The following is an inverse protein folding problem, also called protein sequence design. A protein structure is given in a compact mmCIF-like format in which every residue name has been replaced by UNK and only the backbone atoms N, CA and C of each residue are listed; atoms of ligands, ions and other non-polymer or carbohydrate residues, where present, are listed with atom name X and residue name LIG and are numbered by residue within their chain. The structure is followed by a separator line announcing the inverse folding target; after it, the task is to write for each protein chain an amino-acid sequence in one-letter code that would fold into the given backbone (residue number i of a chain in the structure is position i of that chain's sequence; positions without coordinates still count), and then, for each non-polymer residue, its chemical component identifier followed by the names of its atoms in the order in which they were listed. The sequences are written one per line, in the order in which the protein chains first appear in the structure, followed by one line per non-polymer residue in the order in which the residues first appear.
data_IF_798193382686
#
_entry.id   IF_798193382686
#
_cell.length_a   1.000
_cell.length_b   1.000
_cell.length_c   1.000
_cell.angle_alpha   90.00
_cell.angle_beta   90.00
_cell.angle_gamma   90.00
#
_symmetry.space_group_name_H-M   'P 1'
#
loop_
_entity.id
_entity.type
_entity.pdbx_description
1 polymer ?
#
# COMPACT_ATOMS: atom_id res chain seq x y z
N UNK A 1 -11.85 17.62 -6.35
CA UNK A 1 -10.82 16.61 -7.06
C UNK A 1 -12.01 15.19 -7.06
N UNK A 2 -12.84 14.76 -8.47
CA UNK A 2 -13.21 13.51 -7.91
C UNK A 2 -12.53 12.43 -8.38
N UNK A 3 -11.59 11.94 -7.43
CA UNK A 3 -10.62 11.18 -7.46
C UNK A 3 -11.14 9.93 -7.77
N UNK A 4 -11.04 9.10 -8.57
CA UNK A 4 -11.79 8.13 -8.83
C UNK A 4 -12.04 6.79 -8.15
N UNK A 5 -12.88 6.38 -8.36
CA UNK A 5 -13.43 4.92 -7.37
C UNK A 5 -12.37 3.56 -8.19
N UNK A 6 -12.17 3.03 -7.05
CA UNK A 6 -10.95 2.18 -7.63
C UNK A 6 -10.14 1.59 -6.71
N UNK A 7 -9.42 0.11 -6.95
CA UNK A 7 -8.68 -0.65 -6.57
C UNK A 7 -7.07 -0.06 -6.42
N UNK A 8 -6.37 0.40 -5.74
CA UNK A 8 -5.11 0.91 -5.70
C UNK A 8 -4.34 0.00 -5.12
N UNK A 9 -3.23 -0.35 -6.12
CA UNK A 9 -2.34 -0.76 -5.34
C UNK A 9 -1.27 0.00 -4.31
N UNK A 10 -0.83 -0.16 -2.83
CA UNK A 10 -0.12 0.76 -2.50
C UNK A 10 1.01 0.64 -1.23
N UNK A 11 1.49 -0.81 -1.53
CA UNK A 11 2.75 -1.35 -1.32
C UNK A 11 2.81 -2.69 -1.76
N UNK A 12 4.11 -3.26 -2.25
CA UNK A 12 4.43 -4.74 -1.91
C UNK A 12 4.19 -5.06 -0.74
N UNK A 13 3.41 -6.57 -0.77
CA UNK A 13 2.91 -7.23 0.56
C UNK A 13 4.69 -7.70 1.19
N UNK A 14 5.34 -7.86 0.56
CA UNK A 14 6.90 -8.41 1.36
C UNK A 14 7.27 -7.34 1.90
N UNK A 15 7.08 -6.13 1.65
CA UNK A 15 7.72 -4.65 2.43
C UNK A 15 6.35 -4.40 3.54
N UNK A 16 6.04 -5.17 4.18
CA UNK A 16 4.79 -5.19 5.51
C UNK A 16 4.88 -6.35 5.78
N UNK A 17 6.19 -6.31 6.92
CA UNK A 17 5.96 -8.21 7.55
C UNK A 17 4.88 -7.68 8.40
N UNK A 18 4.86 -9.24 9.10
CA UNK A 18 4.05 -9.26 10.42
C UNK A 18 4.44 -8.86 11.63
N UNK A 19 3.33 -8.40 12.58
CA UNK A 19 3.83 -7.17 13.12
C UNK A 19 4.05 -5.81 13.11
N UNK A 20 4.65 -5.73 11.94
CA UNK A 20 5.19 -4.10 11.27
C UNK A 20 3.57 -2.80 10.58
N UNK A 21 4.30 -1.76 10.26
CA UNK A 21 3.21 -0.79 9.90
C UNK A 21 4.53 0.12 9.37
N UNK A 22 3.55 0.54 8.23
CA UNK A 22 4.57 1.66 7.61
C UNK A 22 3.54 2.64 7.13
N UNK A 23 3.93 4.00 6.51
CA UNK A 23 3.46 4.87 6.02
C UNK A 23 3.52 5.18 4.53
N UNK A 24 2.19 5.54 3.89
CA UNK A 24 1.87 5.75 2.27
C UNK A 24 0.99 6.65 2.44
N UNK A 25 1.12 7.21 0.80
CA UNK A 25 -0.29 8.00 0.34
C UNK A 25 -1.15 7.42 -0.52
N UNK A 26 -2.13 8.15 -0.35
CA UNK A 26 -3.26 7.78 -1.73
C UNK A 26 -3.90 9.30 -1.89
N UNK A 27 -3.88 9.73 -3.30
CA UNK A 27 -4.23 11.15 -3.84
C UNK A 27 -3.92 11.97 -2.94
N UNK A 28 -2.70 12.13 -2.39
CA UNK A 28 -2.45 13.27 -1.15
C UNK A 28 -3.28 12.88 0.31
N UNK A 29 -4.14 11.73 0.53
CA UNK A 29 -3.73 11.23 2.03
C UNK A 29 -3.17 10.62 2.25
N UNK A 30 -2.66 10.51 3.86
CA UNK A 30 -1.73 9.79 4.22
C UNK A 30 -2.50 8.60 4.41
N UNK A 31 -2.61 7.54 4.43
CA UNK A 31 -2.47 6.06 5.15
C UNK A 31 -1.77 5.45 5.56
N UNK A 32 -1.94 4.37 6.87
CA UNK A 32 -0.98 3.18 7.54
C UNK A 32 -1.22 2.38 6.66
N UNK A 33 -0.54 1.75 6.50
CA UNK A 33 -0.52 0.05 5.99
C UNK A 33 0.35 -0.74 7.21
N UNK A 34 -0.29 -1.60 7.92
CA UNK A 34 0.00 -2.67 8.69
C UNK A 34 -0.64 -4.32 8.87
N UNK A 35 0.74 -4.93 9.35
CA UNK A 35 0.33 -6.69 9.50
C UNK A 35 -0.14 -6.77 10.75
N UNK A 36 -1.15 -7.39 11.23
CA UNK A 36 -1.30 -8.13 12.51
C UNK A 36 -0.32 -8.97 12.77
N UNK A 37 0.16 -9.91 14.17
CA UNK A 37 0.61 -11.12 14.42
C UNK A 37 0.03 -12.19 13.32
N UNK A 38 -1.20 -11.82 13.50
CA UNK A 38 -2.12 -13.70 12.14
C UNK A 38 -1.39 -13.41 10.73
N UNK A 39 -0.92 -12.19 10.28
CA UNK A 39 -0.61 -11.96 9.22
C UNK A 39 -1.78 -11.15 8.19
N UNK A 40 -2.91 -11.23 9.00
CA UNK A 40 -3.80 -9.74 8.30
C UNK A 40 -3.37 -8.49 7.90
N UNK A 41 -3.71 -8.27 6.76
CA UNK A 41 -3.23 -6.78 6.24
C UNK A 41 -4.31 -5.76 6.86
N UNK A 42 -4.19 -4.45 6.95
CA UNK A 42 -5.27 -3.44 7.66
C UNK A 42 -4.63 -2.03 6.63
N UNK A 43 -5.44 -1.48 6.49
CA UNK A 43 -5.11 0.15 6.06
C UNK A 43 -6.43 1.30 6.38
N UNK A 44 -5.64 1.91 7.41
CA UNK A 44 -6.50 3.29 7.76
C UNK A 44 -5.97 4.54 7.77
N UNK A 45 -6.83 5.53 8.23
CA UNK A 45 -6.12 7.28 7.89
C UNK A 45 -4.82 7.12 8.89
N UNK A 46 -3.78 7.61 8.25
CA UNK A 46 -2.59 7.55 9.01
C UNK A 46 -2.77 8.99 10.21
N UNK A 47 -3.79 8.87 11.15
CA UNK A 47 -3.98 9.89 11.66
C UNK A 47 -4.49 9.31 13.44
N UNK A 48 -3.59 9.38 14.37
CA UNK A 48 -4.67 9.14 15.61
C UNK A 48 -5.50 9.95 16.55
N UNK A 49 -6.76 9.70 16.59
CA UNK A 49 -8.09 10.79 16.56
C UNK A 49 -8.04 11.64 17.81
N UNK A 50 -6.60 10.89 19.06
CA UNK A 50 -6.58 11.86 20.41
C UNK A 50 -6.01 13.14 19.58
N UNK A 51 -4.11 13.03 19.18
CA UNK A 51 -3.77 14.11 19.14
C UNK A 51 -2.83 14.34 17.11
N UNK A 52 -3.87 13.70 16.62
CA UNK A 52 -3.15 13.52 15.13
C UNK A 52 -1.70 12.60 14.93
N UNK A 53 -1.32 12.41 16.07
CA UNK A 53 -0.25 11.67 15.68
C UNK A 53 -0.17 10.45 14.77
N UNK A 54 0.85 9.85 13.81
CA UNK A 54 0.80 9.04 12.92
C UNK A 54 0.71 7.77 12.97
N UNK A 55 -0.09 6.86 13.09
CA UNK A 55 -0.51 5.83 13.50
C UNK A 55 1.41 4.82 12.46
N UNK A 56 1.24 5.10 11.50
CA UNK A 56 2.70 4.46 11.20
C UNK A 56 3.74 4.29 11.65
N UNK A 57 3.95 5.27 12.79
CA UNK A 57 5.44 5.42 13.39
C UNK A 57 5.15 4.58 15.05
N UNK A 58 3.51 3.92 14.84
CA UNK A 58 3.33 3.15 15.95
C UNK A 58 3.72 1.67 16.36
N UNK A 59 3.13 1.36 16.98
CA UNK A 59 3.96 -0.01 17.41
C UNK A 59 2.42 -1.57 17.19
N UNK A 60 2.37 -2.36 16.02
CA UNK A 60 1.91 -3.37 16.33
C UNK A 60 2.25 -4.44 17.28
N UNK A 61 0.65 -4.53 18.18
CA UNK A 61 1.01 -5.81 19.04
C UNK A 61 -0.08 -6.74 18.91
N UNK A 62 0.08 -7.91 18.40
CA UNK A 62 -1.05 -8.80 18.07
C UNK A 62 -2.06 -8.12 17.04
N UNK A 63 -3.58 -8.04 17.32
CA UNK A 63 -4.15 -7.16 16.06
C UNK A 63 -4.74 -5.43 16.30
N UNK A 64 -3.36 -4.61 17.17
CA UNK A 64 -4.01 -3.80 17.11
C UNK A 64 -3.10 -2.35 17.17
N UNK A 65 -2.96 -1.53 16.91
CA UNK A 65 -1.77 -0.49 16.85
C UNK A 65 -1.51 0.16 17.72
N UNK A 66 -0.67 -0.14 18.70
CA UNK A 66 -0.42 1.17 19.81
C UNK A 66 0.51 2.57 19.33
N UNK A 67 -0.30 3.63 19.65
CA UNK A 67 0.29 5.07 18.96
C UNK A 67 1.75 5.30 19.80
N UNK A 68 2.29 5.58 19.47
CA UNK A 68 3.59 6.21 19.97
C UNK A 68 3.93 7.08 20.59
N UNK A 69 2.95 7.87 21.09
CA UNK A 69 2.38 9.27 21.20
C UNK A 69 2.08 9.01 22.74
N UNK A 70 1.31 8.69 22.56
CA UNK A 70 0.39 8.06 24.69
C UNK A 70 0.10 7.05 24.91
N UNK A 71 0.08 5.67 23.78
CA UNK A 71 0.43 4.19 24.14
C UNK A 71 -1.44 3.75 23.73
N UNK A 72 -2.23 4.78 23.16
CA UNK A 72 -3.58 4.42 22.69
C UNK A 72 -3.91 3.10 21.72
N UNK A 73 -4.44 2.26 22.16
CA UNK A 73 -4.47 1.16 21.41
C UNK A 73 -5.75 1.15 20.49
N UNK A 74 -5.66 1.21 19.04
CA UNK A 74 -6.91 0.78 17.94
C UNK A 74 -6.71 -0.71 17.49
N UNK A 75 -7.97 -1.21 17.60
CA UNK A 75 -8.11 -2.49 17.11
C UNK A 75 -8.37 -2.71 15.90
N UNK A 76 -8.15 -3.67 15.39
CA UNK A 76 -8.60 -4.31 13.46
C UNK A 76 -9.25 -2.92 12.91
N UNK A 77 -10.16 -2.91 13.25
CA UNK A 77 -11.78 -2.14 13.34
C UNK A 77 -11.18 -0.69 13.28
N UNK A 78 -10.11 -0.33 13.58
CA UNK A 78 -9.98 1.33 14.24
C UNK A 78 -10.31 1.84 15.29
N UNK A 79 -11.02 1.04 16.44
CA UNK A 79 -11.59 1.22 17.24
C UNK A 79 -10.52 1.72 18.79
N UNK A 80 -10.87 2.96 19.46
CA UNK A 80 -9.99 2.54 20.67
C UNK A 80 -10.38 1.88 21.37
N UNK A 81 -9.60 0.81 22.01
CA UNK A 81 -9.65 -0.27 22.95
C UNK A 81 -8.96 0.28 24.64
N UNK A 82 -8.13 1.13 24.44
CA UNK A 82 -7.26 1.17 25.79
C UNK A 82 -6.88 2.10 25.55
N UNK A 83 -6.90 2.87 26.79
CA UNK A 83 -5.97 4.45 26.99
C UNK A 83 -4.93 4.22 28.77
N UNK A 84 -3.70 3.69 28.32
CA UNK A 84 -2.64 3.20 29.12
C UNK A 84 -3.02 4.76 30.30
N UNK A 85 -3.57 5.93 30.40
CA UNK A 85 -3.46 6.61 31.53
C UNK A 85 -5.09 6.54 32.24
N UNK A 86 -5.76 5.55 31.61
CA UNK A 86 -7.09 5.65 32.09
C UNK A 86 -7.53 4.22 31.86
N UNK A 87 -6.66 2.78 32.38
CA UNK A 87 -6.79 2.07 32.14
C UNK A 87 -8.01 0.87 32.75
N UNK A 88 -8.72 1.40 33.45
CA UNK A 88 -10.18 0.78 33.46
C UNK A 88 -11.32 1.75 32.87
N UNK A 89 -11.06 2.82 31.77
CA UNK A 89 -12.29 3.58 31.27
C UNK A 89 -12.65 2.55 30.11
N UNK A 90 -14.17 2.25 30.15
CA UNK A 90 -15.17 2.40 29.32
C UNK A 90 -14.61 2.96 28.05
N UNK A 91 -13.78 2.22 26.93
CA UNK A 91 -13.61 3.87 26.34
C UNK A 91 -14.56 4.15 25.08
N UNK A 92 -14.94 4.88 24.81
CA UNK A 92 -15.87 5.32 23.73
C UNK A 92 -16.26 4.66 22.28
N UNK A 93 -16.87 4.56 21.86
CA UNK A 93 -16.67 3.95 20.69
C UNK A 93 -17.26 4.40 19.36
N UNK A 94 -17.15 5.48 19.92
CA UNK A 94 -16.59 6.93 18.65
C UNK A 94 -15.14 7.29 18.71
N UNK A 95 -14.28 6.78 19.38
CA UNK A 95 -13.21 7.21 19.28
C UNK A 95 -12.48 6.29 17.99
N UNK A 96 -12.77 6.34 17.26
CA UNK A 96 -12.17 5.25 15.76
C UNK A 96 -11.02 6.14 15.09
N UNK A 97 -10.13 5.46 14.04
CA UNK A 97 -9.50 5.90 12.91
C UNK A 97 -10.36 5.91 11.71
N UNK A 98 -10.78 6.00 11.01
CA UNK A 98 -10.97 6.05 9.30
C UNK A 98 -10.26 4.42 8.85
N UNK A 99 -10.91 3.60 8.56
CA UNK A 99 -10.62 2.18 7.93
C UNK A 99 -11.14 2.23 6.57
N UNK A 100 -9.81 1.80 5.68
CA UNK A 100 -10.34 1.48 4.26
C UNK A 100 -10.19 -0.02 4.16
N UNK A 101 -11.32 -0.60 3.38
CA UNK A 101 -11.03 -2.25 2.10
C UNK A 101 -9.66 -2.18 1.82
N UNK A 102 -9.43 -3.12 1.95
CA UNK A 102 -8.00 -3.60 1.72
C UNK A 102 -7.91 -5.13 1.58
N UNK A 103 -7.55 -5.43 0.67
CA UNK A 103 -6.78 -7.10 0.27
C UNK A 103 -5.30 -6.83 -0.13
N UNK A 104 -4.82 -8.29 0.23
CA UNK A 104 -3.04 -8.50 -0.26
C UNK A 104 -3.53 -9.69 -1.43
N UNK A 105 -3.33 -9.23 -2.68
CA UNK A 105 -3.23 -9.98 -3.64
C UNK A 105 -2.10 -9.80 -4.76
N UNK A 106 -1.88 -10.87 -5.39
CA UNK A 106 -0.17 -10.68 -6.67
C UNK A 106 0.63 -10.28 -5.88
N UNK A 107 1.19 -10.57 -4.82
CA UNK A 107 2.32 -10.17 -3.69
C UNK A 107 2.33 -8.55 -3.34
N UNK A 108 0.92 -7.74 -3.95
CA UNK A 108 0.75 -6.45 -3.20
C UNK A 108 -0.64 -6.20 -3.08
N UNK A 109 -0.67 -4.82 -1.88
CA UNK A 109 -1.84 -4.70 -0.78
C UNK A 109 -2.12 -3.49 -1.05
N UNK A 110 -3.91 -4.10 -1.90
CA UNK A 110 -4.56 -2.94 -2.30
C UNK A 110 -5.52 -2.26 -1.29
N UNK A 111 -5.95 -1.30 -1.86
CA UNK A 111 -6.91 -0.31 -1.19
C UNK A 111 -8.46 -0.52 -1.98
N UNK A 112 -9.26 -0.31 -1.41
CA UNK A 112 -10.72 0.15 -2.47
C UNK A 112 -10.73 1.54 -1.75
N UNK A 113 -10.56 2.48 -2.87
CA UNK A 113 -10.85 3.86 -2.75
C UNK A 113 -12.25 3.99 -3.01
N UNK A 114 -12.58 5.00 -2.53
CA UNK A 114 -14.15 5.57 -2.27
C UNK A 114 -15.30 4.51 -1.96
N UNK A 115 -14.93 3.54 -1.39
CA UNK A 115 -15.92 2.78 -0.98
C UNK A 115 -16.58 2.78 0.51
N UNK A 116 -17.17 2.50 1.32
CA UNK A 116 -17.10 2.27 2.55
C UNK A 116 -16.70 1.21 3.28
N UNK A 117 -16.41 1.33 4.26
CA UNK A 117 -15.25 0.97 5.23
C UNK A 117 -16.07 -0.80 5.05
N UNK A 118 -16.99 -0.74 5.43
CA UNK A 118 -17.80 -2.23 5.23
C UNK A 118 -18.66 -2.70 3.99
N UNK A 119 -17.71 -2.22 2.68
CA UNK A 119 -17.89 -2.77 1.21
C UNK A 119 -17.03 -4.29 1.45
N UNK A 120 -17.92 -4.81 1.04
CA UNK A 120 -17.49 -6.20 0.72
C UNK A 120 -15.92 -6.26 0.25
N UNK A 121 -15.06 -7.19 0.83
CA UNK A 121 -13.76 -7.75 0.20
C UNK A 121 -14.13 -8.26 -1.42
N UNK A 122 -14.40 -7.18 -2.24
CA UNK A 122 -14.95 -8.22 -3.52
C UNK A 122 -13.00 -8.46 -3.94
N UNK A 123 -12.28 -8.97 -4.39
CA UNK A 123 -11.20 -9.12 -5.08
C UNK A 123 -11.17 -8.10 -5.85
N UNK A 124 -9.72 -7.28 -6.27
CA UNK A 124 -9.98 -6.66 -7.58
C UNK A 124 -10.01 -8.16 -8.24
N UNK A 125 -10.67 -7.60 -9.31
CA UNK A 125 -10.88 -8.26 -10.85
C UNK A 125 -9.80 -9.04 -11.47
N UNK A 126 -9.22 -8.64 -11.32
CA UNK A 126 -7.52 -8.02 -11.71
C UNK A 126 -6.12 -8.82 -11.48
N UNK A 127 -5.74 -9.12 -9.94
CA UNK A 127 -4.95 -9.86 -10.10
C UNK A 127 -5.16 -11.46 -10.74
N UNK A 128 -4.29 -11.93 -11.98
CA UNK A 128 -4.25 -13.04 -11.91
C UNK A 128 -3.66 -14.42 -10.52
N UNK A 129 -4.07 -15.13 -10.41
CA UNK A 129 -3.84 -15.90 -9.15
C UNK A 129 -2.21 -16.72 -9.67
N UNK A 130 -1.69 -16.03 -10.29
CA UNK A 130 -0.18 -16.62 -10.66
C UNK A 130 0.86 -15.76 -9.45
N UNK A 131 1.72 -17.33 -9.35
CA UNK A 131 2.70 -16.42 -8.04
C UNK A 131 3.95 -15.66 -9.12
N UNK A 132 3.67 -14.60 -7.77
CA UNK A 132 4.66 -13.57 -7.96
C UNK A 132 5.88 -13.42 -7.18
N UNK A 133 6.83 -12.50 -7.31
CA UNK A 133 8.07 -12.21 -7.08
C UNK A 133 7.99 -10.67 -6.56
N UNK A 134 7.80 -10.44 -5.27
CA UNK A 134 8.41 -8.99 -5.04
C UNK A 134 9.64 -8.04 -5.46
N UNK A 135 9.93 -7.23 -6.83
CA UNK A 135 11.07 -6.79 -7.30
C UNK A 135 11.32 -5.44 -6.47
N UNK A 136 10.29 -4.59 -7.01
CA UNK A 136 10.76 -3.17 -5.74
C UNK A 136 9.40 -2.06 -6.13
N UNK A 137 9.46 -1.48 -5.26
CA UNK A 137 8.51 -0.14 -5.47
C UNK A 137 9.96 1.03 -5.90
N UNK A 138 9.24 2.20 -6.75
CA UNK A 138 9.25 3.10 -7.33
C UNK A 138 9.23 4.31 -6.85
N UNK A 139 9.30 4.72 -6.77
CA UNK A 139 8.53 6.72 -6.14
C UNK A 139 9.09 7.37 -7.07
N UNK A 140 8.44 8.08 -7.89
CA UNK A 140 8.26 8.96 -9.01
C UNK A 140 8.22 10.43 -8.82
N UNK A 141 8.86 11.47 -9.16
CA UNK A 141 8.44 12.77 -8.82
C UNK A 141 7.64 13.14 -10.32
N UNK A 142 6.65 12.29 -10.64
CA UNK A 142 6.02 12.45 -11.80
C UNK A 142 4.47 11.99 -11.05
N UNK A 143 3.61 12.75 -12.19
CA UNK A 143 1.82 11.98 -11.98
C UNK A 143 1.96 10.99 -12.36
N UNK A 144 0.62 9.74 -12.05
CA UNK A 144 0.43 8.81 -11.94
C UNK A 144 0.37 8.71 -13.33
N UNK A 145 -0.70 9.70 -14.20
CA UNK A 145 -1.08 9.70 -15.72
C UNK A 145 -0.17 9.48 -16.64
N UNK A 146 1.20 9.92 -16.20
CA UNK A 146 2.72 10.20 -16.83
C UNK A 146 3.36 8.86 -16.93
N UNK A 147 3.39 8.08 -15.63
CA UNK A 147 3.72 7.17 -15.41
C UNK A 147 2.88 6.07 -15.93
N UNK A 148 1.55 5.69 -15.90
CA UNK A 148 1.09 5.09 -16.75
C UNK A 148 0.52 5.24 -18.46
N UNK A 149 0.85 6.02 -19.05
CA UNK A 149 1.34 6.54 -20.31
C UNK A 149 2.78 5.89 -21.10
N UNK A 150 4.19 6.47 -19.85
CA UNK A 150 4.99 5.63 -20.33
C UNK A 150 5.25 4.04 -19.69
N UNK A 151 4.33 2.95 -18.93
CA UNK A 151 4.08 1.87 -19.00
C UNK A 151 2.75 1.11 -20.46
N UNK A 152 2.64 2.20 -20.95
CA UNK A 152 1.35 1.69 -22.30
C UNK A 152 0.05 1.50 -22.02
N UNK A 153 0.04 2.34 -21.11
CA UNK A 153 -1.57 2.29 -20.46
C UNK A 153 -1.23 1.62 -19.30
N UNK A 154 -2.76 1.69 -18.52
CA UNK A 154 -3.07 0.72 -17.31
C UNK A 154 -3.81 -0.48 -17.94
N UNK A 155 -3.49 -1.32 -17.16
CA UNK A 155 -4.39 -2.64 -17.41
C UNK A 155 -6.20 -2.35 -16.92
N UNK A 156 -6.47 -2.89 -17.54
CA UNK A 156 -7.88 -3.03 -16.96
C UNK A 156 -8.41 -3.68 -15.18
N UNK A 157 -7.30 -4.16 -14.77
CA UNK A 157 -6.74 -4.97 -13.80
C UNK A 157 -6.08 -4.01 -12.95
N UNK A 158 -6.07 -2.52 -12.89
CA UNK A 158 -4.75 -2.05 -12.71
C UNK A 158 -3.46 -2.21 -12.42
N UNK A 159 -2.59 -3.63 -13.27
CA UNK A 159 -1.47 -3.97 -13.48
C UNK A 159 -1.60 -4.09 -14.95
N UNK A 160 0.10 -3.05 -15.18
CA UNK A 160 0.57 -3.17 -16.61
C UNK A 160 1.53 -4.14 -16.63
N UNK A 161 1.21 -5.02 -17.69
CA UNK A 161 2.65 -5.77 -18.00
C UNK A 161 3.57 -5.37 -19.06
N UNK A 162 4.99 -5.07 -18.52
CA UNK A 162 6.05 -4.25 -19.17
C UNK A 162 6.87 -5.28 -19.60
N UNK A 163 7.85 -5.51 -20.65
CA UNK A 163 9.25 -6.30 -20.90
C UNK A 163 10.08 -4.86 -20.37
N UNK A 164 11.10 -5.03 -18.93
CA UNK A 164 11.67 -4.74 -18.01
C UNK A 164 13.35 -5.49 -18.14
N UNK A 165 13.95 -5.32 -19.24
CA UNK A 165 15.40 -6.00 -19.59
C UNK A 165 15.42 -6.83 -20.01
N UNK A 166 14.56 -7.62 -21.10
CA UNK A 166 13.91 -8.70 -21.99
C UNK A 166 13.38 -9.58 -21.09
N UNK A 167 12.86 -9.32 -19.74
CA UNK A 167 12.00 -9.96 -18.97
C UNK A 167 11.12 -9.50 -18.89
N UNK A 168 9.13 -10.22 -18.95
CA UNK A 168 8.07 -9.82 -18.43
C UNK A 168 8.20 -9.01 -16.49
N UNK A 169 7.27 -8.02 -16.73
CA UNK A 169 6.90 -7.85 -15.51
C UNK A 169 5.81 -7.36 -15.08
N UNK A 170 4.74 -6.76 -13.99
CA UNK A 170 3.50 -6.74 -13.89
C UNK A 170 3.82 -5.23 -12.93
N UNK A 171 3.27 -4.79 -13.18
CA UNK A 171 3.70 -2.84 -12.41
C UNK A 171 1.94 -2.63 -12.23
N UNK A 172 2.01 -2.27 -10.82
CA UNK A 172 0.93 -1.42 -10.54
C UNK A 172 1.19 0.03 -10.26
N UNK A 173 0.33 0.90 -10.59
CA UNK A 173 0.24 2.41 -10.25
C UNK A 173 -0.41 3.56 -9.16
N UNK A 174 0.32 3.40 -8.23
CA UNK A 174 -0.16 4.38 -7.13
C UNK A 174 -0.10 6.13 -7.70
N UNK A 175 -1.07 6.59 -7.32
CA UNK A 175 -1.21 7.67 -7.17
C UNK A 175 -1.04 8.59 -6.20
N UNK A 176 0.30 8.97 -5.80
CA UNK A 176 0.55 9.49 -4.26
C UNK A 176 0.40 11.06 -4.11
N UNK A 177 0.18 11.73 -4.77
CA UNK A 177 -0.24 13.33 -5.39
C UNK A 177 -0.39 13.78 -6.69
N UNK A 178 -0.95 15.02 -6.45
CA UNK A 178 -0.79 15.55 -8.04
C UNK A 178 0.37 15.66 -8.80
N UNK A 179 1.63 15.91 -8.29
CA UNK A 179 3.13 15.39 -8.95
C UNK A 179 3.71 14.18 -8.92
N UNK A 180 3.52 13.66 -7.80
CA UNK A 180 3.58 12.03 -7.33
C UNK A 180 3.65 10.87 -7.48
N UNK A 181 4.09 9.95 -7.64
CA UNK A 181 3.33 8.55 -8.07
C UNK A 181 4.38 7.69 -7.09
N UNK A 182 3.83 6.40 -7.18
CA UNK A 182 4.59 5.22 -7.50
C UNK A 182 4.38 3.74 -8.24
N UNK A 183 5.54 3.26 -8.46
CA UNK A 183 5.60 1.92 -9.58
C UNK A 183 5.71 0.87 -8.73
N UNK A 184 4.89 0.03 -8.09
CA UNK A 184 4.85 -1.74 -7.45
C UNK A 184 5.18 -2.32 -8.69
N UNK A 185 6.82 -3.05 -8.19
CA UNK A 185 6.89 -4.22 -9.12
C UNK A 185 7.11 -5.43 -9.05
N UNK A 186 6.41 -5.99 -9.64
CA UNK A 186 6.46 -7.94 -9.44
C UNK A 186 6.83 -8.61 -10.32
N UNK A 187 7.29 -9.54 -10.35
CA UNK A 187 7.95 -10.54 -11.75
C UNK A 187 7.37 -11.80 -11.13
N UNK A 188 6.21 -12.12 -12.76
CA UNK A 188 5.19 -13.42 -12.64
C UNK A 188 5.67 -14.42 -12.66
N UNK A 189 7.01 -14.62 -12.12
CA UNK A 189 7.27 -16.04 -11.69
C UNK A 189 7.12 -16.14 -9.85
N UNK A 190 7.12 -17.82 -9.80
CA UNK A 190 7.28 -18.24 -7.88
C UNK A 190 8.29 -17.56 -7.12
N UNK A 191 8.36 -17.29 -5.78
CA UNK A 191 9.18 -16.63 -5.04
C UNK A 191 10.84 -17.34 -5.07
N UNK A 192 10.85 -18.39 -5.56
CA UNK A 192 12.57 -19.49 -6.09
C UNK A 192 12.68 -19.05 -6.84
N UNK A 193 12.29 -17.73 -8.06
CA UNK A 193 13.01 -17.03 -8.78
C UNK A 193 14.65 -16.53 -8.70
N UNK A 194 15.75 -17.04 -8.93
CA UNK A 194 17.37 -16.99 -9.53
C UNK A 194 17.44 -15.30 -8.43
N UNK A 195 18.13 -14.97 -7.25
CA UNK A 195 18.70 -13.48 -6.66
C UNK A 195 19.11 -12.92 -8.03
N UNK A 196 20.07 -13.45 -8.93
CA UNK A 196 20.42 -12.78 -9.79
C UNK A 196 19.58 -12.05 -11.15
N UNK A 197 18.65 -12.98 -10.85
CA UNK A 197 17.36 -12.37 -12.06
C UNK A 197 16.78 -10.85 -11.60
N UNK A 198 16.33 -11.03 -10.36
CA UNK A 198 15.95 -10.31 -9.55
C UNK A 198 16.97 -8.76 -9.08
N UNK A 199 18.23 -9.11 -9.25
CA UNK A 199 19.42 -7.86 -9.04
C UNK A 199 19.12 -7.19 -10.41
N UNK A 200 19.61 -8.11 -11.36
CA UNK A 200 19.33 -7.67 -12.79
C UNK A 200 18.43 -6.74 -12.88
N UNK A 201 17.13 -7.08 -12.45
CA UNK A 201 15.85 -6.34 -12.83
C UNK A 201 15.60 -5.17 -11.69
N UNK A 202 16.22 -4.86 -10.39
CA UNK A 202 16.20 -4.33 -9.69
C UNK A 202 16.89 -3.17 -10.30
N UNK A 203 17.94 -2.93 -11.15
CA UNK A 203 18.71 -2.38 -11.40
C UNK A 203 18.30 -1.44 -12.53
N UNK A 204 18.03 -2.28 -13.54
CA UNK A 204 16.96 -1.74 -14.80
C UNK A 204 15.90 -0.95 -14.35
N UNK A 205 15.41 -1.14 -13.47
CA UNK A 205 14.32 -0.15 -12.72
C UNK A 205 14.69 1.17 -12.39
N UNK A 206 16.39 1.14 -11.99
CA UNK A 206 16.96 2.72 -12.00
C UNK A 206 16.69 3.41 -13.34
N UNK A 207 16.90 2.90 -14.39
CA UNK A 207 16.95 3.22 -15.56
C UNK A 207 15.80 3.74 -16.12
N UNK A 208 14.65 2.80 -15.75
CA UNK A 208 13.25 2.61 -16.09
C UNK A 208 12.56 4.28 -15.23
N UNK A 209 12.76 4.56 -14.23
CA UNK A 209 12.38 5.53 -13.18
C UNK A 209 12.93 6.45 -13.72
N UNK A 210 14.39 7.14 -14.04
CA UNK A 210 15.09 8.05 -14.70
C UNK A 210 14.48 8.80 -16.05
N UNK A 211 14.12 7.43 -16.81
CA UNK A 211 13.21 8.16 -18.18
C UNK A 211 12.03 8.15 -17.82
N UNK A 212 10.93 7.66 -16.79
CA UNK A 212 9.81 8.53 -16.69
C UNK A 212 10.00 9.95 -16.20
N UNK A 213 11.00 10.20 -15.11
CA UNK A 213 11.39 11.37 -14.87
C UNK A 213 11.83 12.47 -15.37
N UNK A 214 12.96 11.65 -16.42
CA UNK A 214 13.63 12.71 -17.18
C UNK A 214 13.34 13.17 -18.76
N UNK A 215 11.71 13.01 -18.56
CA UNK A 215 10.78 13.40 -20.03
C UNK A 215 9.98 14.71 -19.69
N UNK A 216 10.08 15.42 -18.72
CA UNK A 216 10.29 17.03 -18.19
C UNK A 216 10.97 17.71 -19.38
N UNK A 217 10.09 18.46 -20.40
CA UNK A 217 11.09 19.89 -21.24
C UNK A 217 11.61 20.37 -20.58
#
# INVERSE_FOLDING_TARGET
MDEPDGWYAVALGADIEPSTSAGTRLFGHELVVWRDAAGAVHVWEDRCPHRGMRLSFGFVRGDHIACLYHGWRYDAAGQCRFIPAHPDLDVSPMIRTRTYPCRERAGLIWVRWGAPADAPETAPDAAEAVPVSPLRSLYLDAPAARLAVALGGAGSDGLTRIDLDGSSVLVAVQPLAAEASAAHIVVPVPPDAPAADLARLAAACVALRRSIEGAAP
#
